data_IF_009587658522
#
_entry.id   IF_009587658522
#
_cell.length_a   1.000
_cell.length_b   1.000
_cell.length_c   1.000
_cell.angle_alpha   90.00
_cell.angle_beta   90.00
_cell.angle_gamma   90.00
#
_symmetry.space_group_name_H-M   'P 1'
#
loop_
_entity.id
_entity.type
_entity.pdbx_description
1 polymer ?
#
# COMPACT_ATOMS: atom_id res chain seq x y z
N UNK A 1 -17.36 -17.26 -14.59
CA UNK A 1 -15.48 -16.97 -14.75
C UNK A 1 -15.33 -17.70 -16.13
N UNK A 2 -15.26 -19.14 -16.27
CA UNK A 2 -14.92 -19.91 -17.32
C UNK A 2 -15.11 -19.16 -18.73
N UNK A 3 -16.28 -18.18 -19.41
CA UNK A 3 -15.79 -17.43 -20.09
C UNK A 3 -15.01 -16.29 -20.35
N UNK A 4 -14.92 -15.37 -19.34
CA UNK A 4 -14.04 -14.29 -18.80
C UNK A 4 -12.65 -14.78 -19.11
N UNK A 5 -12.27 -15.98 -18.18
CA UNK A 5 -10.87 -16.39 -18.18
C UNK A 5 -10.56 -16.89 -19.73
N UNK A 6 -11.57 -17.94 -20.47
CA UNK A 6 -11.00 -18.31 -21.67
C UNK A 6 -10.83 -17.22 -22.58
N UNK A 7 -11.41 -16.06 -22.59
CA UNK A 7 -11.10 -14.65 -23.43
C UNK A 7 -10.37 -14.16 -23.15
N UNK A 8 -9.28 -13.86 -21.62
CA UNK A 8 -8.38 -13.31 -21.14
C UNK A 8 -7.45 -13.98 -21.97
N UNK A 9 -7.48 -15.78 -21.44
CA UNK A 9 -6.12 -16.21 -22.33
C UNK A 9 -6.02 -16.30 -23.82
N UNK A 10 -7.04 -16.70 -24.44
CA UNK A 10 -6.68 -16.74 -25.96
C UNK A 10 -6.29 -15.26 -26.47
N UNK A 11 -6.79 -13.88 -25.64
CA UNK A 11 -5.96 -12.77 -25.84
C UNK A 11 -4.38 -12.43 -25.72
N UNK A 12 -4.12 -13.13 -24.57
CA UNK A 12 -2.73 -13.22 -23.79
C UNK A 12 -1.97 -14.04 -24.78
N UNK A 13 -2.30 -15.03 -25.40
CA UNK A 13 -1.70 -16.24 -26.53
C UNK A 13 -1.33 -15.88 -27.72
N UNK A 14 -2.79 -15.36 -28.40
CA UNK A 14 -2.67 -14.42 -29.37
C UNK A 14 -1.58 -13.32 -29.18
N UNK A 15 -1.55 -12.83 -28.57
CA UNK A 15 -0.62 -11.67 -28.07
C UNK A 15 0.81 -12.07 -28.31
N UNK A 16 1.07 -13.47 -27.56
CA UNK A 16 2.60 -13.85 -27.55
C UNK A 16 2.66 -14.44 -29.36
N UNK A 17 2.19 -15.25 -29.53
CA UNK A 17 2.51 -16.01 -30.98
C UNK A 17 2.59 -15.10 -32.06
N UNK A 18 1.89 -13.70 -31.87
CA UNK A 18 2.21 -12.81 -32.86
C UNK A 18 3.55 -11.69 -32.51
N UNK A 19 4.04 -12.31 -31.07
CA UNK A 19 5.27 -10.82 -30.58
C UNK A 19 4.76 -10.00 -31.20
N UNK A 20 3.71 -9.14 -29.75
CA UNK A 20 3.15 -7.79 -29.89
C UNK A 20 3.62 -7.18 -29.25
N UNK A 21 4.03 -5.64 -29.36
CA UNK A 21 4.41 -4.96 -28.21
C UNK A 21 4.22 -4.94 -27.06
N UNK A 22 4.64 -4.39 -26.03
CA UNK A 22 4.37 -4.51 -24.50
C UNK A 22 3.07 -3.52 -24.27
N UNK A 23 2.59 -2.59 -24.60
CA UNK A 23 2.01 -2.26 -24.72
C UNK A 23 0.36 -2.71 -25.09
N UNK A 24 0.23 -3.19 -25.96
CA UNK A 24 -0.95 -4.38 -26.59
C UNK A 24 -0.71 -5.91 -25.94
N UNK A 25 0.41 -6.23 -25.30
CA UNK A 25 0.59 -7.37 -24.26
C UNK A 25 -0.24 -7.45 -22.81
N UNK A 26 -0.06 -5.93 -22.18
CA UNK A 26 -0.52 -5.50 -21.26
C UNK A 26 -1.57 -4.97 -21.15
N UNK A 27 -2.05 -4.72 -21.80
CA UNK A 27 -4.00 -4.36 -22.39
C UNK A 27 -4.74 -5.75 -22.35
N UNK A 28 -3.90 -6.42 -23.19
CA UNK A 28 -4.26 -8.02 -23.27
C UNK A 28 -4.25 -8.98 -22.10
N UNK A 29 -2.85 -9.07 -21.12
CA UNK A 29 -3.66 -9.37 -19.84
C UNK A 29 -4.31 -8.80 -18.79
N UNK A 30 -4.60 -6.99 -19.00
CA UNK A 30 -5.74 -6.64 -17.91
C UNK A 30 -7.12 -7.06 -17.98
N UNK A 31 -7.10 -8.08 -19.24
CA UNK A 31 -8.24 -8.74 -19.31
C UNK A 31 -8.35 -9.89 -17.95
N UNK A 32 -7.52 -10.60 -17.60
CA UNK A 32 -7.28 -11.26 -16.01
C UNK A 32 -7.77 -10.43 -14.71
N UNK A 33 -7.67 -9.11 -14.61
CA UNK A 33 -8.01 -7.77 -13.63
C UNK A 33 -9.68 -6.98 -13.97
N UNK A 34 -9.37 -6.63 -15.00
CA UNK A 34 -10.95 -5.94 -15.38
C UNK A 34 -11.66 -6.02 -16.81
N UNK A 35 -12.79 -5.72 -16.64
CA UNK A 35 -13.91 -6.05 -17.74
C UNK A 35 -12.94 -5.63 -19.27
N UNK A 36 -13.79 -6.31 -20.06
CA UNK A 36 -14.07 -6.23 -21.30
C UNK A 36 -14.37 -4.86 -21.86
N UNK A 37 -15.49 -4.76 -21.18
CA UNK A 37 -16.84 -3.76 -22.26
C UNK A 37 -16.81 -2.38 -20.85
N UNK A 38 -16.54 -2.66 -19.47
CA UNK A 38 -16.97 -1.24 -18.84
C UNK A 38 -15.69 -0.66 -18.09
N UNK A 39 -14.25 -1.39 -18.70
CA UNK A 39 -13.22 -1.20 -18.36
C UNK A 39 -12.80 -1.50 -16.43
N UNK A 40 -13.75 -1.23 -15.94
CA UNK A 40 -14.03 -1.49 -14.20
C UNK A 40 -13.40 -2.84 -13.89
N UNK A 41 -12.24 -2.49 -12.79
CA UNK A 41 -11.55 -3.30 -12.23
C UNK A 41 -12.48 -4.46 -11.67
N UNK A 42 -12.55 -5.87 -11.40
CA UNK A 42 -13.32 -6.88 -10.92
C UNK A 42 -12.57 -7.35 -9.35
N UNK A 43 -13.66 -6.92 -8.99
CA UNK A 43 -13.69 -7.25 -7.15
C UNK A 43 -13.78 -8.61 -6.28
N UNK A 44 -13.73 -8.40 -5.29
CA UNK A 44 -14.23 -9.63 -4.17
C UNK A 44 -14.02 -11.32 -4.87
N UNK A 45 -14.99 -11.68 -5.08
CA UNK A 45 -15.58 -13.02 -5.35
C UNK A 45 -14.76 -13.18 -6.68
N UNK A 46 -15.49 -12.32 -7.53
CA UNK A 46 -14.86 -12.64 -8.89
C UNK A 46 -13.25 -12.15 -9.81
N UNK A 47 -12.81 -11.52 -9.10
CA UNK A 47 -11.44 -11.31 -8.94
C UNK A 47 -10.71 -12.38 -8.46
N UNK A 48 -10.92 -13.23 -7.07
CA UNK A 48 -10.26 -13.99 -6.55
C UNK A 48 -10.57 -15.52 -7.64
N UNK A 49 -11.99 -15.40 -8.14
CA UNK A 49 -11.93 -16.45 -9.51
C UNK A 49 -11.14 -16.69 -10.10
N UNK A 50 -10.75 -14.91 -11.09
CA UNK A 50 -10.41 -15.09 -12.04
C UNK A 50 -8.64 -15.28 -11.69
N UNK A 51 -8.28 -15.21 -10.53
CA UNK A 51 -6.93 -14.91 -9.86
C UNK A 51 -6.22 -16.30 -10.21
N UNK A 52 -7.41 -17.37 -9.38
CA UNK A 52 -7.22 -18.99 -9.83
C UNK A 52 -7.24 -19.32 -11.00
N UNK A 53 -8.20 -18.93 -12.03
CA UNK A 53 -8.08 -19.28 -13.18
C UNK A 53 -7.00 -18.75 -13.70
N UNK A 54 -6.40 -17.51 -13.91
CA UNK A 54 -4.93 -16.83 -14.39
C UNK A 54 -4.15 -18.16 -13.89
N UNK A 55 -4.20 -17.91 -12.60
CA UNK A 55 -2.93 -19.05 -12.14
C UNK A 55 -2.74 -20.59 -12.99
N UNK A 56 -3.90 -21.28 -12.64
CA UNK A 56 -4.21 -22.38 -13.31
C UNK A 56 -3.81 -22.80 -14.48
N UNK A 57 -3.97 -21.37 -15.70
CA UNK A 57 -3.86 -21.58 -17.00
C UNK A 57 -2.50 -21.77 -17.04
N UNK A 58 -1.99 -20.83 -16.31
CA UNK A 58 0.46 -20.52 -17.11
C UNK A 58 0.94 -21.33 -15.53
N UNK A 59 0.48 -21.70 -14.41
CA UNK A 59 1.19 -22.77 -13.51
C UNK A 59 2.44 -23.16 -14.21
N UNK A 60 1.66 -24.34 -15.27
CA UNK A 60 2.46 -25.30 -16.07
C UNK A 60 4.02 -24.25 -16.92
N UNK A 61 3.67 -23.04 -16.76
CA UNK A 61 4.79 -22.31 -18.16
C UNK A 61 6.50 -22.26 -16.88
N UNK A 62 7.82 -22.29 -17.45
CA UNK A 62 8.69 -21.69 -16.76
C UNK A 62 8.61 -20.74 -15.95
N UNK A 63 9.51 -21.51 -15.06
CA UNK A 63 9.57 -20.28 -13.55
C UNK A 63 11.11 -19.38 -14.44
N UNK A 64 10.63 -18.29 -15.05
CA UNK A 64 11.65 -17.27 -14.41
C UNK A 64 10.91 -15.79 -13.99
N UNK A 65 11.97 -14.78 -14.23
CA UNK A 65 11.23 -13.26 -13.50
C UNK A 65 10.53 -12.90 -14.20
N UNK A 66 10.62 -13.37 -15.71
CA UNK A 66 9.50 -12.32 -17.02
C UNK A 66 8.60 -12.94 -17.66
N UNK A 67 8.12 -14.37 -16.59
CA UNK A 67 6.87 -14.95 -17.36
C UNK A 67 5.80 -14.28 -17.24
N UNK A 68 4.69 -14.96 -17.71
CA UNK A 68 3.51 -14.90 -17.57
C UNK A 68 2.95 -15.46 -16.18
N UNK A 69 3.74 -16.42 -15.56
CA UNK A 69 3.56 -17.41 -14.55
C UNK A 69 4.01 -16.51 -13.28
N UNK A 70 4.97 -15.86 -13.33
CA UNK A 70 5.25 -14.28 -12.07
C UNK A 70 4.15 -13.45 -12.43
N UNK A 71 3.59 -13.18 -13.22
CA UNK A 71 2.10 -12.53 -13.11
C UNK A 71 1.23 -13.00 -12.68
N UNK A 72 0.79 -14.57 -13.30
CA UNK A 72 -0.15 -15.00 -12.98
C UNK A 72 -0.31 -15.19 -11.07
N UNK A 73 0.65 -15.68 -10.28
CA UNK A 73 0.70 -15.22 -9.19
C UNK A 73 0.17 -14.31 -8.49
N UNK A 74 0.89 -12.66 -8.90
CA UNK A 74 0.40 -11.61 -8.88
C UNK A 74 -1.23 -11.57 -9.19
N UNK A 75 -1.76 -11.83 -10.11
CA UNK A 75 -3.64 -11.84 -10.37
C UNK A 75 -4.06 -12.78 -9.18
N UNK A 76 -3.56 -13.51 -8.52
CA UNK A 76 -4.30 -14.26 -7.58
C UNK A 76 -4.29 -13.72 -6.22
N UNK A 77 -2.95 -13.29 -6.33
CA UNK A 77 -2.68 -12.44 -4.68
C UNK A 77 -3.83 -11.59 -4.21
N UNK A 78 -4.25 -10.77 -5.49
CA UNK A 78 -4.27 -9.64 -5.70
C UNK A 78 -5.97 -10.31 -5.14
N UNK A 79 -5.93 -10.98 -6.12
CA UNK A 79 -7.52 -11.35 -5.74
C UNK A 79 -8.13 -12.17 -4.63
N UNK A 80 -7.41 -12.97 -3.97
CA UNK A 80 -7.11 -13.71 -2.85
C UNK A 80 -7.36 -12.46 -1.74
N UNK A 81 -6.21 -11.17 -1.18
CA UNK A 81 -6.48 -10.24 -0.39
C UNK A 81 -7.74 -9.38 -0.06
N UNK A 82 -8.30 -8.89 -1.85
CA UNK A 82 -9.52 -8.61 -1.94
C UNK A 82 -10.99 -9.51 -1.10
N UNK A 83 -10.52 -10.86 -1.64
CA UNK A 83 -11.75 -11.65 -0.74
C UNK A 83 -11.59 -11.75 0.49
N UNK A 84 -10.79 -11.07 1.60
CA UNK A 84 -10.47 -11.43 2.33
C UNK A 84 -9.61 -12.32 2.71
N UNK A 85 -8.95 -12.96 1.92
CA UNK A 85 -8.53 -14.66 2.33
C UNK A 85 -6.77 -14.31 2.33
N UNK A 86 -6.71 -13.30 3.89
CA UNK A 86 -4.91 -12.73 3.65
C UNK A 86 -4.45 -13.93 4.11
N UNK A 87 -4.53 -14.96 5.03
CA UNK A 87 -4.02 -16.00 5.14
C UNK A 87 -3.37 -16.79 3.92
N UNK A 88 -3.91 -16.61 3.02
CA UNK A 88 -3.92 -17.93 1.89
C UNK A 88 -2.65 -16.59 0.81
N UNK A 89 -3.37 -15.23 0.91
CA UNK A 89 -2.63 -14.05 -0.10
C UNK A 89 -1.02 -14.35 0.60
N UNK A 90 -0.74 -14.56 2.25
CA UNK A 90 0.59 -14.67 2.88
C UNK A 90 1.77 -15.50 2.28
N UNK A 91 0.74 -16.81 2.19
CA UNK A 91 1.37 -17.93 2.01
C UNK A 91 2.33 -17.73 0.42
N UNK A 92 0.97 -17.42 -0.57
CA UNK A 92 1.92 -16.89 -1.78
C UNK A 92 2.35 -16.33 -1.95
N UNK A 93 2.56 -15.03 -1.62
CA UNK A 93 3.71 -13.55 -1.84
C UNK A 93 4.49 -14.21 -1.14
N UNK A 94 4.51 -15.22 -0.03
CA UNK A 94 6.28 -15.61 0.85
C UNK A 94 6.90 -16.46 -0.08
N UNK A 95 5.65 -17.70 -1.07
CA UNK A 95 6.44 -18.47 -2.25
C UNK A 95 6.69 -18.15 -3.03
N UNK A 96 6.40 -16.79 -3.78
CA UNK A 96 6.83 -15.93 -4.80
C UNK A 96 7.92 -15.26 -4.21
N UNK A 97 7.92 -14.75 -3.20
CA UNK A 97 9.23 -14.04 -2.42
C UNK A 97 10.37 -14.95 -2.55
N UNK A 98 10.33 -16.16 -1.90
CA UNK A 98 11.23 -17.45 -1.90
C UNK A 98 11.92 -18.10 -3.86
N UNK A 99 10.53 -17.89 -4.21
CA UNK A 99 11.07 -18.04 -5.83
C UNK A 99 11.86 -17.44 -6.44
N UNK A 100 11.45 -16.33 -6.49
CA UNK A 100 12.05 -14.67 -6.58
C UNK A 100 13.71 -14.83 -6.52
N UNK A 101 13.72 -14.56 -5.24
CA UNK A 101 15.56 -15.05 -4.11
C UNK A 101 16.40 -16.65 -4.54
N UNK A 102 15.32 -17.97 -5.46
CA UNK A 102 15.76 -18.78 -5.99
C UNK A 102 16.50 -18.59 -7.72
N UNK A 103 15.80 -17.44 -8.18
CA UNK A 103 16.09 -16.72 -9.60
C UNK A 103 17.10 -16.05 -9.53
N UNK A 104 17.08 -15.28 -8.14
CA UNK A 104 18.48 -14.28 -8.27
C UNK A 104 18.07 -12.89 -8.62
N UNK A 105 16.98 -12.84 -8.50
CA UNK A 105 16.06 -11.37 -8.73
C UNK A 105 16.73 -10.40 -7.72
N UNK A 106 17.04 -8.87 -8.34
CA UNK A 106 17.50 -7.55 -7.97
C UNK A 106 16.78 -7.44 -6.74
N UNK A 107 17.47 -7.00 -5.27
CA UNK A 107 16.66 -6.20 -4.28
C UNK A 107 15.76 -5.35 -4.57
N UNK A 108 16.34 -5.03 -5.96
CA UNK A 108 14.60 -3.70 -6.42
C UNK A 108 13.27 -4.46 -6.42
N UNK A 109 13.64 -5.84 -7.30
CA UNK A 109 12.64 -6.99 -7.67
C UNK A 109 12.21 -7.36 -6.89
N UNK A 110 12.43 -7.75 -6.08
CA UNK A 110 11.99 -8.71 -4.68
C UNK A 110 11.67 -7.17 -3.23
N UNK A 111 11.27 -6.04 -3.87
CA UNK A 111 11.47 -4.50 -2.40
C UNK A 111 9.56 -5.04 -2.57
N UNK A 112 9.38 -4.79 -4.05
CA UNK A 112 7.65 -5.13 -4.50
C UNK A 112 6.73 -6.48 -3.74
N UNK A 113 7.43 -7.43 -3.49
CA UNK A 113 6.77 -8.35 -3.15
C UNK A 113 7.14 -8.50 -1.14
N UNK A 114 8.13 -8.16 -0.91
CA UNK A 114 8.00 -7.96 0.11
C UNK A 114 7.40 -6.63 1.36
N UNK A 115 6.76 -5.86 0.24
CA UNK A 115 5.79 -4.68 0.65
C UNK A 115 4.54 -5.28 0.67
N UNK A 116 4.43 -5.74 -0.22
CA UNK A 116 3.15 -6.71 -0.24
C UNK A 116 3.19 -7.95 0.94
N UNK A 117 4.00 -8.32 1.34
CA UNK A 117 4.07 -9.42 2.28
C UNK A 117 3.65 -8.77 3.75
N UNK A 118 4.01 -7.27 4.11
CA UNK A 118 4.08 -6.83 4.82
C UNK A 118 2.24 -6.01 4.99
N UNK A 119 1.97 -5.74 4.26
CA UNK A 119 0.41 -5.69 3.87
C UNK A 119 -0.40 -6.79 4.26
N UNK A 120 -0.23 -8.18 4.05
CA UNK A 120 -0.97 -9.08 4.19
C UNK A 120 -0.57 -9.27 5.86
N UNK A 121 0.44 -9.39 6.41
CA UNK A 121 0.85 -9.41 7.67
C UNK A 121 -0.08 -8.20 8.80
N UNK A 122 -0.41 -7.19 8.27
CA UNK A 122 -1.30 -5.89 8.69
C UNK A 122 -2.91 -6.26 8.69
N UNK A 123 -3.10 -6.93 7.37
CA UNK A 123 -4.29 -7.03 7.54
C UNK A 123 -4.64 -8.84 8.11
N UNK A 124 -3.71 -9.46 8.34
CA UNK A 124 -3.59 -10.62 9.42
C UNK A 124 -3.72 -9.72 11.32
N UNK A 125 -3.81 -9.17 11.69
CA UNK A 125 -2.97 -8.43 13.07
C UNK A 125 -1.71 -8.76 13.16
N UNK A 126 -0.52 -9.13 12.43
CA UNK A 126 0.49 -9.20 12.74
C UNK A 126 1.20 -8.26 12.76
N UNK A 127 0.90 -6.89 13.44
CA UNK A 127 1.30 -6.28 13.40
C UNK A 127 2.94 -5.62 13.59
N UNK A 128 3.74 -6.39 14.62
CA UNK A 128 5.44 -6.46 14.64
C UNK A 128 5.80 -6.76 13.51
N UNK A 129 5.54 -8.14 13.21
CA UNK A 129 6.06 -8.76 12.11
C UNK A 129 5.85 -7.74 10.79
N UNK A 130 4.68 -7.27 10.65
CA UNK A 130 4.77 -6.19 9.84
C UNK A 130 5.47 -4.88 9.44
N UNK A 131 5.41 -4.39 10.72
CA UNK A 131 6.79 -3.17 11.23
C UNK A 131 8.07 -3.47 10.59
N UNK A 132 8.69 -5.03 11.06
CA UNK A 132 9.79 -5.06 10.76
C UNK A 132 10.54 -5.08 9.15
N UNK A 133 9.48 -5.73 8.21
CA UNK A 133 9.23 -5.69 7.02
C UNK A 133 9.14 -4.70 6.45
N UNK A 134 8.25 -3.69 7.08
CA UNK A 134 8.61 -2.39 7.00
C UNK A 134 9.54 -1.35 6.87
N UNK A 135 10.73 -1.64 7.44
CA UNK A 135 11.81 -1.22 8.06
C UNK A 135 12.87 -1.77 7.44
N UNK A 136 12.75 -2.75 6.83
CA UNK A 136 13.28 -3.33 5.79
C UNK A 136 13.14 -2.62 4.64
N UNK A 137 11.74 -2.29 4.24
CA UNK A 137 11.58 -2.10 2.95
C UNK A 137 12.14 -0.61 2.77
N UNK A 138 11.77 -0.02 3.30
CA UNK A 138 11.94 1.98 3.62
C UNK A 138 13.58 2.07 3.55
N UNK A 139 14.50 1.04 4.42
CA UNK A 139 15.86 1.45 4.55
C UNK A 139 16.46 0.70 3.24
N UNK A 140 15.78 -0.36 2.38
CA UNK A 140 15.91 -0.63 0.95
C UNK A 140 16.26 0.50 -0.24
N UNK A 141 14.39 1.07 0.24
CA UNK A 141 14.32 1.93 -0.79
C UNK A 141 15.32 3.29 -0.87
N UNK A 142 15.71 3.85 0.45
CA UNK A 142 16.57 4.51 0.85
C UNK A 142 17.79 4.23 -0.04
N UNK A 143 18.41 3.35 0.32
CA UNK A 143 19.74 3.13 0.01
C UNK A 143 19.88 2.70 -1.49
N UNK A 144 18.59 2.28 -2.00
CA UNK A 144 18.32 2.24 -3.63
C UNK A 144 18.12 3.20 -4.28
N UNK A 145 17.91 5.02 -3.77
CA UNK A 145 17.70 5.56 -4.46
C UNK A 145 16.71 5.66 -5.64
N UNK A 146 15.49 5.37 -5.22
CA UNK A 146 14.50 5.06 -5.86
C UNK A 146 14.44 5.95 -6.57
N UNK A 147 13.86 6.05 -8.19
CA UNK A 147 14.35 6.66 -9.16
C UNK A 147 13.29 8.28 -9.16
N UNK A 148 11.99 7.76 -8.48
CA UNK A 148 10.89 8.44 -8.30
C UNK A 148 10.95 8.79 -6.72
N UNK A 149 10.71 9.88 -6.07
CA UNK A 149 10.91 10.52 -5.01
C UNK A 149 9.63 10.44 -4.15
N UNK A 150 8.51 10.16 -4.70
CA UNK A 150 7.07 9.59 -4.68
C UNK A 150 7.12 8.53 -3.75
N UNK A 151 7.92 7.10 -4.47
CA UNK A 151 7.85 5.83 -4.23
C UNK A 151 8.39 5.63 -2.42
N UNK A 152 9.41 6.50 -2.50
CA UNK A 152 9.95 6.52 -1.22
C UNK A 152 8.92 6.93 0.19
N UNK A 153 8.41 7.76 -0.17
CA UNK A 153 7.55 8.65 0.34
C UNK A 153 6.38 7.90 0.47
N UNK A 154 5.90 7.11 0.20
CA UNK A 154 4.95 6.08 0.14
C UNK A 154 5.57 5.15 1.51
N UNK A 155 6.76 4.13 1.33
CA UNK A 155 7.50 3.48 2.39
C UNK A 155 7.63 4.36 3.24
N UNK A 156 8.01 5.79 3.78
CA UNK A 156 7.74 6.40 4.76
C UNK A 156 6.49 6.72 5.34
N UNK A 157 5.28 6.93 4.55
CA UNK A 157 3.98 6.74 4.82
C UNK A 157 3.70 5.61 5.83
N UNK A 158 3.78 4.12 5.20
CA UNK A 158 3.37 2.92 5.48
C UNK A 158 4.37 2.53 6.73
N UNK A 159 5.70 2.79 6.74
CA UNK A 159 6.46 2.78 8.12
C UNK A 159 5.80 3.43 9.27
N UNK A 160 5.76 4.98 9.18
CA UNK A 160 5.34 5.88 9.95
C UNK A 160 3.61 5.52 10.59
N UNK A 161 2.76 4.35 10.07
CA UNK A 161 1.25 4.03 9.77
C UNK A 161 2.04 3.00 10.85
N UNK A 162 2.46 1.65 10.56
CA UNK A 162 2.96 0.57 11.25
C UNK A 162 3.14 1.00 12.73
N UNK A 163 4.18 2.30 12.90
CA UNK A 163 4.79 2.61 13.94
C UNK A 163 4.09 3.31 14.67
N UNK A 164 2.37 3.84 14.56
CA UNK A 164 1.95 4.02 15.05
C UNK A 164 0.62 3.01 15.67
N UNK A 165 0.25 1.91 14.68
CA UNK A 165 -0.67 1.14 15.04
C UNK A 165 -0.15 0.01 15.78
N UNK A 166 1.70 -0.41 16.23
CA UNK A 166 2.47 -0.87 16.96
C UNK A 166 2.50 0.44 18.24
N UNK A 167 1.90 1.18 18.51
CA UNK A 167 1.82 2.03 19.50
C UNK A 167 3.30 2.71 19.60
N UNK A 168 3.88 2.78 19.19
CA UNK A 168 5.56 3.37 19.07
C UNK A 168 5.30 4.88 18.51
N UNK A 169 4.42 5.87 18.95
CA UNK A 169 4.52 7.30 19.28
C UNK A 169 5.64 8.34 19.16
N UNK A 170 6.37 8.07 19.77
CA UNK A 170 7.77 8.77 20.20
C UNK A 170 8.59 8.49 18.84
N UNK A 171 8.37 7.05 18.44
CA UNK A 171 9.57 6.77 17.65
C UNK A 171 8.80 7.37 15.82
N UNK A 172 7.21 7.25 15.86
CA UNK A 172 6.86 7.62 14.70
C UNK A 172 6.99 9.06 14.58
N UNK A 173 7.38 9.97 15.76
CA UNK A 173 6.91 11.05 15.83
C UNK A 173 8.89 11.88 15.35
N UNK A 174 9.60 11.39 15.90
CA UNK A 174 10.96 11.47 15.79
C UNK A 174 11.65 11.20 14.26
N UNK A 175 10.93 9.95 13.45
CA UNK A 175 10.89 9.59 12.05
C UNK A 175 9.89 10.77 11.15
N UNK A 176 9.25 11.13 11.46
CA UNK A 176 8.05 12.00 10.65
C UNK A 176 8.82 13.37 10.84
N UNK A 177 8.95 13.73 11.93
CA UNK A 177 9.94 15.31 11.92
C UNK A 177 10.71 15.27 11.05
N UNK A 178 11.83 14.28 11.03
CA UNK A 178 12.89 14.19 10.23
C UNK A 178 12.45 14.36 8.60
N UNK A 179 11.75 13.56 8.04
CA UNK A 179 10.96 12.81 7.12
C UNK A 179 10.02 14.40 6.15
N UNK A 180 9.27 14.95 7.23
CA UNK A 180 8.53 15.92 6.64
C UNK A 180 9.21 17.20 5.71
N UNK A 181 10.00 17.79 6.28
CA UNK A 181 10.71 18.66 5.60
C UNK A 181 11.56 18.37 4.05
N UNK A 182 11.33 17.12 4.35
CA UNK A 182 11.84 16.42 2.58
C UNK A 182 11.20 16.14 1.94
N UNK A 183 10.28 15.54 2.48
CA UNK A 183 8.51 15.08 1.76
C UNK A 183 8.03 16.31 1.06
N UNK A 184 8.20 17.42 2.15
CA UNK A 184 7.43 19.05 1.42
C UNK A 184 8.38 19.77 -0.03
N UNK A 185 9.39 19.43 0.07
CA UNK A 185 10.59 19.41 -1.20
C UNK A 185 10.34 18.60 -2.27
N UNK A 186 9.69 17.06 -2.37
CA UNK A 186 10.11 15.92 -3.28
C UNK A 186 8.48 15.67 -3.57
N UNK A 187 7.35 16.15 -2.98
CA UNK A 187 6.14 16.50 -3.06
C UNK A 187 5.45 17.74 -3.29
N UNK A 188 4.64 17.34 -4.45
CA UNK A 188 3.57 19.38 -4.60
C UNK A 188 2.61 19.34 -3.29
N UNK A 189 2.32 20.67 -2.90
CA UNK A 189 1.30 20.97 -2.05
C UNK A 189 0.36 20.40 -1.27
N UNK A 190 -0.02 19.79 -2.70
CA UNK A 190 -1.64 19.33 -3.04
C UNK A 190 -1.58 17.60 -3.01
N UNK A 191 -0.69 16.89 -2.83
CA UNK A 191 -0.13 15.54 -2.87
C UNK A 191 -0.60 15.16 -1.68
N UNK A 192 -1.44 14.00 -1.48
CA UNK A 192 -2.22 12.98 -1.07
C UNK A 192 -1.47 12.47 0.24
N UNK A 193 0.17 11.71 -0.23
CA UNK A 193 1.19 11.11 0.19
C UNK A 193 1.38 12.39 1.62
N UNK A 194 1.69 13.50 1.47
CA UNK A 194 2.18 14.33 1.66
C UNK A 194 1.19 14.98 2.97
N UNK A 195 -0.28 15.02 2.32
CA UNK A 195 -1.80 15.43 3.21
C UNK A 195 -1.24 14.11 4.69
N UNK A 196 -1.20 13.09 4.31
CA UNK A 196 -1.14 11.95 5.26
C UNK A 196 0.06 11.37 6.09
N UNK A 197 0.76 11.70 5.27
CA UNK A 197 2.53 11.92 6.22
C UNK A 197 1.98 13.12 7.47
N UNK A 198 1.38 14.30 7.35
CA UNK A 198 1.00 14.92 8.29
C UNK A 198 -0.01 14.64 8.81
N UNK A 199 -0.77 14.22 8.65
CA UNK A 199 -1.67 13.59 9.63
C UNK A 199 -1.22 12.30 10.73
N UNK A 200 -0.46 11.62 10.31
CA UNK A 200 0.60 10.89 10.80
C UNK A 200 1.17 11.43 12.01
N UNK A 201 1.62 12.56 11.49
CA UNK A 201 2.51 13.07 12.20
C UNK A 201 1.57 13.84 13.51
N UNK A 202 0.73 14.05 13.34
CA UNK A 202 -0.25 14.42 14.09
C UNK A 202 -0.84 13.59 15.43
N UNK A 203 -1.08 12.38 14.56
CA UNK A 203 -1.67 11.68 15.66
C UNK A 203 0.08 11.66 16.48
N UNK A 204 0.65 10.98 16.12
CA UNK A 204 2.49 11.01 16.38
C UNK A 204 2.75 12.02 17.80
N UNK A 205 1.84 12.56 17.66
CA UNK A 205 2.14 13.73 19.10
C UNK A 205 1.00 13.90 19.93
N UNK A 206 -0.04 12.98 19.75
CA UNK A 206 -1.40 12.82 20.64
C UNK A 206 -1.05 11.42 21.88
N UNK A 207 -0.13 10.93 21.77
CA UNK A 207 -0.04 9.51 22.83
C UNK A 207 -0.26 10.54 24.20
N UNK A 208 -0.11 9.06 24.78
CA UNK A 208 -0.27 9.08 26.64
C UNK A 208 0.29 10.27 27.48
N UNK A 209 1.81 9.92 26.79
CA UNK A 209 2.86 10.87 27.08
C UNK A 209 2.73 12.19 26.43
N UNK A 210 2.60 12.54 25.91
CA UNK A 210 2.60 14.17 25.09
C UNK A 210 2.51 15.32 25.94
N UNK A 211 3.17 16.03 25.62
CA UNK A 211 3.48 17.33 26.38
C UNK A 211 2.33 18.13 25.49
N UNK A 212 1.79 19.28 26.80
CA UNK A 212 0.89 20.03 26.27
C UNK A 212 1.23 20.90 25.12
N UNK A 213 2.70 21.03 24.20
CA UNK A 213 2.70 21.30 23.49
C UNK A 213 2.74 20.39 22.00
N UNK A 214 3.04 19.36 22.50
CA UNK A 214 3.00 18.69 21.14
C UNK A 214 1.17 18.44 20.64
N UNK A 215 0.53 18.39 22.25
CA UNK A 215 -1.08 18.41 21.75
C UNK A 215 -1.11 19.76 21.15
N UNK A 216 -0.76 20.93 21.41
CA UNK A 216 -0.90 21.94 21.36
C UNK A 216 -0.95 22.11 19.43
N UNK A 217 0.65 21.88 19.14
CA UNK A 217 0.83 21.47 17.52
C UNK A 217 0.02 20.85 16.83
N UNK A 218 -0.22 19.31 17.10
CA UNK A 218 -1.48 18.38 16.85
C UNK A 218 -2.70 19.12 16.64
N UNK A 219 -3.15 20.08 17.49
CA UNK A 219 -4.57 20.30 17.60
C UNK A 219 -4.63 21.41 16.06
N UNK A 220 -3.27 22.05 15.79
CA UNK A 220 -3.20 23.37 15.04
C UNK A 220 -3.36 22.47 13.62
N UNK A 221 -2.37 21.40 13.25
CA UNK A 221 -2.31 20.96 12.46
C UNK A 221 -3.38 20.02 11.74
N UNK A 222 -3.83 19.29 12.80
CA UNK A 222 -5.46 18.82 12.43
C UNK A 222 -6.62 19.64 12.02
N UNK A 223 -6.72 21.25 12.23
CA UNK A 223 -7.82 22.01 12.35
C UNK A 223 -6.97 22.88 10.55
N UNK A 224 -5.97 22.43 10.10
CA UNK A 224 -5.57 23.00 8.60
C UNK A 224 -6.13 21.63 7.84
N UNK A 225 -5.60 20.54 8.34
CA UNK A 225 -5.50 19.28 7.72
C UNK A 225 -7.32 18.90 7.43
N UNK A 226 -7.65 19.34 8.28
CA UNK A 226 -10.03 19.03 8.72
C UNK A 226 -10.17 20.30 7.41
N UNK A 227 -10.07 21.34 7.47
CA UNK A 227 -10.26 22.39 6.17
C UNK A 227 -9.56 21.53 4.62
N UNK A 228 -8.64 21.32 4.83
CA UNK A 228 -8.28 20.64 3.75
C UNK A 228 -8.82 19.43 3.35
N UNK A 229 -9.08 18.51 4.13
CA UNK A 229 -9.68 17.71 3.84
C UNK A 229 -11.35 17.76 3.26
N UNK A 230 -11.86 18.88 4.01
CA UNK A 230 -13.65 19.04 3.91
C UNK A 230 -13.33 19.66 2.25
N UNK A 231 -12.49 19.92 2.14
CA UNK A 231 -12.67 20.79 0.29
C UNK A 231 -11.96 19.78 -0.51
N UNK A 232 -11.29 19.36 -0.66
CA UNK A 232 -10.40 18.31 -1.32
C UNK A 232 -11.95 16.89 -1.41
N UNK A 233 -11.39 16.11 -0.37
CA UNK A 233 -12.67 15.28 -0.44
C UNK A 233 -13.81 14.97 -0.18
N UNK A 234 -14.65 16.19 0.11
CA UNK A 234 -15.66 16.34 0.74
C UNK A 234 -16.13 15.93 2.12
N UNK A 235 -17.07 16.26 2.81
CA UNK A 235 -17.60 16.04 4.34
C UNK A 235 -18.29 14.88 4.20
N UNK A 236 -18.79 14.13 3.66
CA UNK A 236 -18.51 12.48 3.55
C UNK A 236 -17.40 11.95 3.72
N UNK A 237 -16.39 11.86 3.02
CA UNK A 237 -15.22 11.07 2.78
C UNK A 237 -14.83 10.82 4.25
N UNK A 238 -14.51 9.04 4.11
CA UNK A 238 -13.69 8.45 5.28
C UNK A 238 -12.70 9.52 5.99
N UNK A 239 -11.55 9.78 5.07
CA UNK A 239 -11.04 10.59 4.93
C UNK A 239 -10.63 12.01 6.25
N UNK A 240 -11.92 12.86 5.85
CA UNK A 240 -12.19 14.20 6.58
C UNK A 240 -12.99 13.99 7.84
N UNK A 241 -13.67 12.87 7.75
CA UNK A 241 -14.28 12.23 9.10
C UNK A 241 -12.99 12.21 10.12
N UNK A 242 -11.71 10.97 9.72
CA UNK A 242 -11.35 10.58 10.29
C UNK A 242 -10.44 11.78 11.02
N UNK A 243 -9.88 12.76 10.19
CA UNK A 243 -9.36 13.82 10.47
C UNK A 243 -9.84 14.44 11.67
N UNK A 244 -11.46 15.04 11.59
CA UNK A 244 -12.31 15.41 12.39
C UNK A 244 -12.20 14.87 13.61
N UNK A 245 -12.49 13.68 13.86
CA UNK A 245 -12.75 12.55 14.89
C UNK A 245 -11.09 12.77 15.63
N UNK A 246 -10.20 12.92 14.80
CA UNK A 246 -8.66 13.18 15.74
C UNK A 246 -8.60 14.21 16.03
N UNK A 247 -9.25 15.29 15.57
CA UNK A 247 -8.64 16.52 16.57
C UNK A 247 -9.53 16.76 17.09
N UNK A 248 -10.65 16.35 17.21
CA UNK A 248 -12.01 16.20 18.28
C UNK A 248 -11.34 15.68 19.31
N UNK A 249 -10.32 14.70 19.15
CA UNK A 249 -10.05 14.05 20.37
C UNK A 249 -8.46 14.79 20.99
N UNK A 250 -7.91 15.46 19.81
CA UNK A 250 -6.62 16.57 20.30
C UNK A 250 -6.88 17.69 21.21
N UNK A 251 -8.53 18.32 20.88
CA UNK A 251 -9.03 19.45 21.63
C UNK A 251 -9.44 18.67 22.90
N UNK A 252 -10.01 17.71 23.21
CA UNK A 252 -10.28 17.31 24.67
C UNK A 252 -8.79 16.78 25.49
N UNK A 253 -8.15 16.79 24.74
CA UNK A 253 -6.84 16.10 25.60
C UNK A 253 -5.99 17.80 25.79
N UNK A 254 -6.16 18.91 25.03
CA UNK A 254 -5.69 19.62 25.43
C UNK A 254 -6.54 20.59 26.66
N UNK A 255 -8.01 20.37 26.67
CA UNK A 255 -8.39 20.86 27.47
C UNK A 255 -8.51 20.17 29.01
N UNK A 256 -8.46 18.99 29.28
CA UNK A 256 -7.86 18.01 30.54
C UNK A 256 -6.20 18.68 30.81
N UNK A 257 -5.75 19.09 29.66
CA UNK A 257 -4.13 19.68 30.77
C UNK A 257 -4.24 21.01 31.22
N UNK A 258 -5.51 21.53 30.81
CA UNK A 258 -5.66 22.93 31.30
C UNK A 258 -6.11 22.71 32.99
N UNK A 259 -6.57 21.58 33.69
CA UNK A 259 -7.04 21.70 34.52
C UNK A 259 -6.68 20.65 35.47
N UNK A 260 -4.98 20.18 35.54
CA UNK A 260 -4.38 19.95 35.93
C UNK A 260 -3.12 20.82 36.58
#
# INVERSE_FOLDING_TARGET
VSCLAEQAKILVDDAEERNLDYEIRDSRWARWTACGLCEQEYHGVVLCALGWACWKTYVSRPEDSNTIRTCAIGVLAHGLGDAGRHEERLQIQQTQFSTQMRLGLSEQELLATRCNIAVCLEELGRDEEALALRRECYATSKRLNVANPGDLYIDVLNLSKSLLDTHRHTEARSFLREQLPKARRALGPADDTLFKLRWNYALSLCDTGASREDVLEATTLLEELSSTAQRVYGPSNPVAAGVKRDLAHARRKLASSTDS
#
